data_IF_449822004808
#
_entry.id   IF_449822004808
#
_cell.length_a   1.000
_cell.length_b   1.000
_cell.length_c   1.000
_cell.angle_alpha   90.00
_cell.angle_beta   90.00
_cell.angle_gamma   90.00
#
_symmetry.space_group_name_H-M   'P 1'
#
loop_
_entity.id
_entity.type
_entity.pdbx_description
1 polymer ?
#
# COMPACT_ATOMS: atom_id res chain seq x y z
N UNK A 1 -12.69 13.84 66.46
CA UNK A 1 -13.14 13.35 65.20
C UNK A 1 -12.34 14.12 63.95
N UNK A 2 -11.57 13.65 63.78
CA UNK A 2 -10.57 14.37 62.73
C UNK A 2 -10.83 14.13 61.47
N UNK A 3 -11.54 14.83 60.63
CA UNK A 3 -11.65 15.47 59.18
C UNK A 3 -10.77 15.89 58.87
N UNK A 4 -9.97 14.55 58.55
CA UNK A 4 -8.96 15.23 56.98
C UNK A 4 -9.44 15.80 56.01
N UNK A 5 -8.56 16.93 55.69
CA UNK A 5 -9.06 17.87 54.88
C UNK A 5 -9.10 17.61 53.65
N UNK A 6 -8.37 16.63 52.82
CA UNK A 6 -8.31 15.92 51.70
C UNK A 6 -9.71 15.98 50.79
N UNK A 7 -10.21 15.11 51.65
CA UNK A 7 -11.23 14.26 51.58
C UNK A 7 -12.08 14.56 50.15
N UNK A 8 -12.35 16.53 50.26
CA UNK A 8 -12.82 17.52 49.29
C UNK A 8 -12.34 18.18 48.06
N UNK A 9 -10.59 17.77 48.17
CA UNK A 9 -9.92 18.69 47.19
C UNK A 9 -10.00 17.10 45.92
N UNK A 10 -10.21 15.83 46.40
CA UNK A 10 -10.14 14.86 45.65
C UNK A 10 -11.24 14.56 44.14
N UNK A 11 -12.22 15.49 44.54
CA UNK A 11 -13.52 14.83 44.03
C UNK A 11 -13.02 16.24 41.85
N UNK A 12 -12.13 17.31 42.39
CA UNK A 12 -11.86 17.93 41.31
C UNK A 12 -10.22 17.40 40.30
N UNK A 13 -9.55 17.03 40.66
CA UNK A 13 -8.65 16.48 40.26
C UNK A 13 -8.61 14.87 39.46
N UNK A 14 -9.21 14.26 40.12
CA UNK A 14 -9.95 13.02 39.84
C UNK A 14 -10.96 13.29 38.89
N UNK A 15 -11.93 14.53 38.91
CA UNK A 15 -12.95 14.58 37.43
C UNK A 15 -12.05 14.96 36.28
N UNK A 16 -10.90 16.25 36.31
CA UNK A 16 -10.17 16.73 35.77
C UNK A 16 -9.29 15.52 34.83
N UNK A 17 -8.66 14.69 36.29
CA UNK A 17 -7.83 13.36 35.19
C UNK A 17 -8.99 12.72 34.11
N UNK A 18 -10.12 12.36 34.51
CA UNK A 18 -11.26 11.34 33.62
C UNK A 18 -11.24 12.19 32.91
N UNK A 19 -11.58 13.58 32.53
CA UNK A 19 -11.43 14.52 31.57
C UNK A 19 -10.75 14.40 30.18
N UNK A 20 -9.42 14.65 31.10
CA UNK A 20 -8.05 14.43 29.95
C UNK A 20 -8.05 13.70 29.51
N UNK A 21 -8.12 11.67 30.29
CA UNK A 21 -7.88 11.19 29.66
C UNK A 21 -8.84 10.88 28.31
N UNK A 22 -10.67 11.03 28.92
CA UNK A 22 -11.78 10.94 27.63
C UNK A 22 -11.17 11.87 26.59
N UNK A 23 -10.77 13.38 26.58
CA UNK A 23 -10.06 14.27 25.51
C UNK A 23 -8.89 13.40 24.73
N UNK A 24 -7.97 13.14 25.31
CA UNK A 24 -6.84 12.34 24.51
C UNK A 24 -7.13 11.20 24.20
N UNK A 25 -8.25 10.10 24.78
CA UNK A 25 -8.59 9.12 24.15
C UNK A 25 -9.12 9.16 22.77
N UNK A 26 -9.66 10.55 22.55
CA UNK A 26 -10.89 10.70 20.98
C UNK A 26 -9.76 10.99 20.23
N UNK A 27 -8.40 11.36 20.56
CA UNK A 27 -7.72 11.75 19.13
C UNK A 27 -7.37 10.93 18.33
N UNK A 28 -7.20 9.01 18.73
CA UNK A 28 -6.91 8.24 18.33
C UNK A 28 -7.34 7.49 16.94
N UNK A 29 -8.52 7.96 16.65
CA UNK A 29 -9.37 7.23 15.58
C UNK A 29 -9.11 8.12 14.20
N UNK A 30 -8.54 9.32 14.22
CA UNK A 30 -8.70 10.37 13.10
C UNK A 30 -7.41 9.85 11.92
N UNK A 31 -6.52 9.42 12.29
CA UNK A 31 -5.60 8.75 11.79
C UNK A 31 -5.24 7.72 10.74
N UNK A 32 -6.22 7.09 10.61
CA UNK A 32 -6.39 5.59 10.23
C UNK A 32 -7.19 5.92 8.62
N UNK A 33 -7.50 7.06 8.40
CA UNK A 33 -8.48 6.80 6.99
C UNK A 33 -7.31 7.92 6.10
N UNK A 34 -6.37 7.64 5.71
CA UNK A 34 -5.57 7.99 4.58
C UNK A 34 -6.60 7.73 3.32
N UNK A 35 -6.76 8.48 2.74
CA UNK A 35 -7.31 9.34 1.81
C UNK A 35 -6.88 8.22 0.68
N UNK A 36 -7.68 7.46 0.43
CA UNK A 36 -7.36 6.61 -0.82
C UNK A 36 -7.90 8.42 -2.24
N UNK A 37 -6.89 8.36 -2.41
CA UNK A 37 -7.00 9.52 -3.61
C UNK A 37 -7.20 8.48 -4.88
N UNK A 38 -8.05 8.31 -5.26
CA UNK A 38 -7.97 8.43 -6.62
C UNK A 38 -7.48 9.03 -7.07
N UNK A 39 -6.42 9.02 -7.57
CA UNK A 39 -5.65 9.79 -8.77
C UNK A 39 -6.90 10.28 -9.93
N UNK A 40 -7.40 11.33 -10.15
CA UNK A 40 -8.26 11.90 -11.05
C UNK A 40 -7.13 11.00 -12.51
N UNK A 41 -7.19 10.27 -12.96
CA UNK A 41 -6.75 9.85 -14.44
C UNK A 41 -7.39 10.70 -15.09
N UNK A 42 -6.31 11.75 -15.33
CA UNK A 42 -6.13 12.61 -16.49
C UNK A 42 -6.04 11.86 -18.11
N UNK A 43 -7.85 11.84 -17.92
CA UNK A 43 -7.82 11.13 -19.49
C UNK A 43 -7.11 12.24 -20.31
N UNK A 44 -6.18 11.81 -20.93
CA UNK A 44 -5.81 11.88 -21.98
C UNK A 44 -6.07 11.56 -23.30
N UNK A 45 -7.13 12.38 -23.68
CA UNK A 45 -8.12 12.00 -25.27
C UNK A 45 -6.77 11.68 -26.56
N UNK A 46 -6.82 10.57 -26.28
CA UNK A 46 -6.97 10.14 -28.28
C UNK A 46 -6.79 8.59 -28.55
N UNK A 47 -7.42 8.53 -29.89
CA UNK A 47 -8.10 6.93 -29.69
C UNK A 47 -6.75 6.35 -30.79
N UNK A 48 -6.12 5.66 -29.47
CA UNK A 48 -5.26 4.14 -30.58
C UNK A 48 -5.49 3.03 -29.29
N UNK A 49 -6.25 2.05 -30.02
CA UNK A 49 -6.57 0.87 -29.36
C UNK A 49 -5.34 0.01 -28.90
N UNK A 50 -5.44 -0.57 -27.85
CA UNK A 50 -4.17 -1.37 -27.66
C UNK A 50 -3.01 -1.41 -27.21
N UNK A 51 -2.56 -0.69 -26.51
CA UNK A 51 -0.90 -0.59 -25.73
C UNK A 51 -1.04 -1.47 -24.80
N UNK A 52 -1.18 -2.97 -25.27
CA UNK A 52 -0.98 -4.18 -24.04
C UNK A 52 0.81 -4.52 -24.09
N UNK A 53 1.02 -3.75 -24.71
CA UNK A 53 2.77 -3.43 -24.86
C UNK A 53 3.58 -2.95 -23.64
N UNK A 54 3.51 -2.34 -22.55
CA UNK A 54 4.02 -1.80 -21.69
C UNK A 54 4.00 -2.51 -20.47
N UNK A 55 5.28 -2.64 -20.23
CA UNK A 55 5.59 -3.18 -18.49
C UNK A 55 4.87 -3.03 -17.30
N UNK A 56 4.14 -3.56 -16.80
CA UNK A 56 2.78 -3.74 -15.48
C UNK A 56 4.23 -3.30 -14.33
N UNK A 57 5.28 -3.57 -14.29
CA UNK A 57 5.48 -2.82 -12.94
C UNK A 57 6.36 -1.31 -13.46
N UNK A 58 6.86 -1.32 -14.20
CA UNK A 58 7.48 0.73 -14.36
C UNK A 58 6.55 1.24 -15.13
N UNK A 59 5.72 0.91 -15.74
CA UNK A 59 4.93 1.49 -16.63
C UNK A 59 5.28 2.45 -17.68
N UNK A 60 6.87 2.13 -17.81
CA UNK A 60 7.64 3.11 -18.81
C UNK A 60 8.40 2.36 -19.77
N UNK A 61 8.56 1.23 -19.55
CA UNK A 61 9.50 0.53 -20.84
C UNK A 61 8.42 -0.46 -21.65
N UNK A 62 8.70 -1.18 -22.98
CA UNK A 62 7.73 -2.21 -23.09
C UNK A 62 8.14 -3.20 -22.87
N UNK A 63 6.80 -4.21 -22.74
CA UNK A 63 7.21 -5.70 -22.35
C UNK A 63 7.82 -6.71 -23.29
N UNK A 64 8.83 -7.26 -22.78
CA UNK A 64 10.09 -7.39 -23.86
C UNK A 64 10.59 -9.52 -23.17
N UNK A 65 9.87 -9.80 -22.75
CA UNK A 65 10.11 -11.18 -21.79
C UNK A 65 8.81 -12.18 -21.54
N UNK A 66 8.89 -13.34 -22.12
CA UNK A 66 8.34 -14.08 -22.01
C UNK A 66 9.18 -14.96 -21.06
N UNK A 67 7.61 -15.32 -19.94
CA UNK A 67 8.37 -16.69 -19.01
C UNK A 67 7.76 -18.08 -19.36
N UNK A 68 8.91 -18.88 -18.80
CA UNK A 68 8.41 -20.36 -19.77
C UNK A 68 8.21 -21.50 -18.26
N UNK A 69 7.63 -22.42 -18.34
CA UNK A 69 6.57 -22.80 -19.04
C UNK A 69 5.39 -21.79 -19.29
N UNK A 70 5.09 -20.66 -18.61
CA UNK A 70 3.81 -20.21 -18.20
C UNK A 70 3.01 -19.48 -19.38
N UNK A 71 4.41 -18.89 -20.70
CA UNK A 71 4.10 -17.98 -21.74
C UNK A 71 3.46 -16.57 -21.19
N UNK A 72 3.57 -16.32 -20.03
CA UNK A 72 2.74 -14.93 -19.55
C UNK A 72 4.64 -14.31 -19.91
N UNK A 73 3.67 -12.68 -20.79
CA UNK A 73 4.67 -11.61 -20.71
C UNK A 73 3.76 -10.24 -20.45
N UNK A 74 4.39 -10.02 -19.44
CA UNK A 74 4.06 -8.39 -18.41
C UNK A 74 4.93 -7.67 -18.17
N UNK A 75 6.49 -7.64 -18.24
CA UNK A 75 7.72 -6.98 -17.81
C UNK A 75 8.35 -6.63 -18.54
N UNK A 76 9.14 -5.86 -18.73
CA UNK A 76 10.52 -5.45 -19.30
C UNK A 76 11.75 -5.93 -18.95
N UNK A 77 12.29 -6.36 -19.44
CA UNK A 77 14.03 -6.85 -19.11
C UNK A 77 14.42 -6.42 -18.21
N UNK A 78 14.59 -5.25 -17.41
CA UNK A 78 15.30 -4.37 -16.67
C UNK A 78 13.92 -5.12 -15.37
N UNK A 79 12.98 -4.77 -15.65
CA UNK A 79 12.16 -5.37 -14.17
C UNK A 79 12.12 -6.78 -13.62
N UNK A 80 12.18 -7.88 -14.98
CA UNK A 80 12.81 -8.87 -14.74
C UNK A 80 13.68 -9.37 -13.87
N UNK A 81 14.97 -8.83 -14.18
CA UNK A 81 16.12 -9.13 -13.26
C UNK A 81 15.88 -8.64 -11.72
N UNK A 82 15.29 -7.69 -11.53
CA UNK A 82 14.75 -7.15 -10.04
C UNK A 82 13.82 -8.18 -9.72
N UNK A 83 13.05 -8.52 -10.55
CA UNK A 83 11.88 -9.89 -9.86
C UNK A 83 12.99 -11.16 -9.91
N UNK A 84 13.52 -11.36 -10.35
CA UNK A 84 14.57 -12.70 -10.52
C UNK A 84 15.46 -12.81 -9.47
N UNK A 85 15.69 -11.50 -8.57
CA UNK A 85 16.15 -11.33 -7.10
C UNK A 85 15.32 -11.53 -6.02
N UNK A 86 14.31 -11.45 -5.77
CA UNK A 86 13.24 -11.76 -4.93
C UNK A 86 12.34 -12.65 -4.92
N UNK A 87 11.77 -13.26 -6.38
CA UNK A 87 10.95 -14.13 -6.72
C UNK A 87 11.26 -15.07 -8.54
N UNK A 88 11.29 -16.35 -8.02
CA UNK A 88 11.61 -16.88 -9.59
C UNK A 88 10.44 -17.72 -10.09
N UNK A 89 9.17 -16.76 -9.80
CA UNK A 89 8.02 -17.42 -9.65
C UNK A 89 7.09 -16.26 -10.69
N UNK A 90 6.37 -16.50 -11.54
CA UNK A 90 5.67 -15.75 -12.64
C UNK A 90 4.56 -14.87 -11.79
N UNK A 91 4.70 -13.91 -11.82
CA UNK A 91 3.32 -12.44 -10.86
C UNK A 91 2.06 -13.10 -12.00
N UNK A 92 1.88 -13.34 -12.58
CA UNK A 92 0.42 -13.65 -12.83
C UNK A 92 -0.35 -14.86 -12.86
N UNK A 93 0.70 -16.16 -12.71
CA UNK A 93 0.18 -17.46 -12.28
C UNK A 93 1.20 -17.71 -10.88
N UNK A 94 2.04 -17.66 -10.58
CA UNK A 94 2.73 -17.84 -9.55
C UNK A 94 3.60 -19.39 -9.61
N UNK A 95 3.40 -19.84 -10.96
CA UNK A 95 4.46 -21.16 -11.57
C UNK A 95 5.54 -20.42 -11.50
N UNK A 96 6.91 -21.31 -11.37
CA UNK A 96 8.03 -21.52 -11.14
C UNK A 96 8.82 -21.16 -12.76
N UNK A 97 9.52 -20.31 -12.91
CA UNK A 97 10.19 -19.49 -13.87
C UNK A 97 11.96 -20.44 -14.35
N UNK A 98 11.64 -21.64 -15.11
CA UNK A 98 12.32 -22.33 -15.42
C UNK A 98 13.55 -21.29 -16.65
N UNK A 99 12.92 -20.49 -17.38
CA UNK A 99 13.56 -19.77 -18.24
C UNK A 99 12.79 -18.66 -18.57
N UNK A 100 13.09 -17.64 -19.63
CA UNK A 100 12.88 -16.46 -20.05
C UNK A 100 13.23 -16.18 -21.32
N UNK A 101 12.49 -15.94 -22.08
CA UNK A 101 13.14 -15.59 -24.02
C UNK A 101 12.71 -13.98 -23.96
N UNK A 102 13.90 -13.53 -24.85
CA UNK A 102 13.35 -11.76 -25.03
C UNK A 102 12.81 -11.90 -26.09
N UNK A 103 11.47 -11.16 -25.82
CA UNK A 103 10.43 -10.75 -27.28
C UNK A 103 10.53 -9.47 -28.19
#
# INVERSE_FOLDING_TARGET
MVYSPYALLGAGIIGLAIALIAYFANEHEKQKEAPYRRRPSEKKDSPNCTDYSMCIVCNENQISIKYMPCGHSYVCDECNIRLRRHSNQCIHCHKRIDRYVRI
#
